data_IF_773760146600
#
_entry.id   IF_773760146600
#
_cell.length_a   1.000
_cell.length_b   1.000
_cell.length_c   1.000
_cell.angle_alpha   90.00
_cell.angle_beta   90.00
_cell.angle_gamma   90.00
#
_symmetry.space_group_name_H-M   'P 1'
#
loop_
_entity.id
_entity.type
_entity.pdbx_description
1 polymer ?
#
# COMPACT_ATOMS: atom_id res chain seq x y z
N UNK A 1 2.76 -23.32 -29.60
CA UNK A 1 3.18 -23.34 -28.14
C UNK A 1 1.69 -23.57 -27.20
N UNK A 2 0.85 -24.19 -27.68
CA UNK A 2 -0.15 -24.53 -26.80
C UNK A 2 0.25 -26.33 -26.17
N UNK A 3 0.63 -27.01 -26.67
CA UNK A 3 0.52 -28.15 -26.28
C UNK A 3 2.17 -28.24 -25.72
N UNK A 4 2.96 -27.56 -25.34
CA UNK A 4 4.32 -27.25 -24.31
C UNK A 4 3.58 -26.53 -22.97
N UNK A 5 2.37 -25.64 -23.49
CA UNK A 5 1.94 -25.11 -22.01
C UNK A 5 1.10 -26.65 -21.14
N UNK A 6 0.47 -27.27 -21.75
CA UNK A 6 -0.56 -28.25 -21.37
C UNK A 6 0.74 -29.22 -20.90
N UNK A 7 1.56 -29.46 -21.35
CA UNK A 7 2.72 -30.38 -20.66
C UNK A 7 3.07 -30.01 -19.86
N UNK A 8 3.37 -28.23 -19.65
CA UNK A 8 3.81 -27.90 -18.71
C UNK A 8 2.77 -28.04 -17.21
N UNK A 9 1.64 -27.97 -17.55
CA UNK A 9 0.23 -28.05 -16.47
C UNK A 9 0.12 -29.23 -16.43
N UNK A 10 0.05 -30.41 -16.99
CA UNK A 10 0.20 -31.78 -16.94
C UNK A 10 1.74 -32.14 -15.60
N UNK A 11 2.67 -31.86 -16.01
CA UNK A 11 3.38 -31.95 -15.39
C UNK A 11 3.52 -31.34 -13.88
N UNK A 12 3.39 -30.23 -13.83
CA UNK A 12 2.74 -29.66 -12.63
C UNK A 12 1.98 -30.16 -11.23
N UNK A 13 0.85 -30.73 -12.40
CA UNK A 13 -0.56 -31.76 -11.89
C UNK A 13 0.24 -33.27 -11.32
N UNK A 14 0.84 -33.57 -11.46
CA UNK A 14 1.48 -35.17 -11.98
C UNK A 14 2.69 -35.31 -10.74
N UNK A 15 3.38 -33.93 -11.04
CA UNK A 15 4.69 -34.16 -10.03
C UNK A 15 5.38 -34.98 -10.87
N UNK A 16 5.94 -34.51 -12.12
CA UNK A 16 6.60 -35.49 -13.03
C UNK A 16 7.75 -34.77 -13.74
N UNK A 17 8.95 -35.18 -14.22
CA UNK A 17 9.74 -34.40 -15.18
C UNK A 17 10.26 -33.12 -14.84
N UNK A 18 10.69 -32.32 -15.34
CA UNK A 18 11.30 -30.97 -14.78
C UNK A 18 10.79 -30.00 -15.49
N UNK A 19 10.19 -28.54 -14.71
CA UNK A 19 9.72 -28.03 -15.57
C UNK A 19 10.61 -26.87 -16.01
N UNK A 20 11.79 -26.86 -15.31
CA UNK A 20 12.57 -25.98 -16.25
C UNK A 20 13.39 -26.31 -17.34
N UNK A 21 13.02 -27.64 -18.36
CA UNK A 21 13.14 -28.15 -19.13
C UNK A 21 11.91 -28.17 -19.88
N UNK A 22 10.40 -28.22 -19.14
CA UNK A 22 9.22 -27.69 -19.87
C UNK A 22 9.43 -26.59 -20.62
N UNK A 23 9.42 -25.61 -19.72
CA UNK A 23 9.73 -24.55 -19.62
C UNK A 23 10.69 -24.00 -20.72
N UNK A 24 11.84 -24.54 -21.13
CA UNK A 24 12.75 -23.83 -22.16
C UNK A 24 12.34 -24.50 -23.28
N UNK A 25 11.89 -25.86 -23.13
CA UNK A 25 10.58 -26.25 -24.93
C UNK A 25 9.53 -25.43 -25.03
N UNK A 26 9.18 -24.66 -24.07
CA UNK A 26 8.07 -23.78 -24.36
C UNK A 26 8.43 -22.19 -24.74
N UNK A 27 9.68 -21.70 -24.05
CA UNK A 27 10.28 -20.36 -24.68
C UNK A 27 10.69 -20.45 -26.14
N UNK A 28 11.17 -21.71 -26.49
CA UNK A 28 11.62 -22.07 -27.81
C UNK A 28 10.34 -21.57 -28.51
N UNK A 29 9.44 -22.81 -28.69
CA UNK A 29 8.19 -22.40 -29.26
C UNK A 29 7.38 -20.99 -29.41
N UNK A 30 8.08 -19.61 -28.68
CA UNK A 30 7.72 -18.67 -28.32
C UNK A 30 6.70 -18.36 -27.45
N UNK A 31 6.67 -19.19 -26.62
CA UNK A 31 5.41 -18.61 -25.22
C UNK A 31 6.05 -17.58 -24.73
N UNK A 32 5.49 -16.95 -23.99
CA UNK A 32 5.78 -15.64 -23.24
C UNK A 32 6.05 -16.42 -21.36
N UNK A 33 6.27 -15.13 -20.71
CA UNK A 33 6.77 -15.19 -19.41
C UNK A 33 5.29 -15.93 -18.90
N UNK A 34 4.24 -14.66 -18.82
CA UNK A 34 3.04 -14.48 -18.66
C UNK A 34 2.31 -15.95 -19.13
N UNK A 35 2.25 -16.72 -20.39
CA UNK A 35 1.83 -18.11 -20.54
C UNK A 35 2.09 -19.18 -19.81
N UNK A 36 3.96 -19.08 -19.52
CA UNK A 36 4.47 -20.35 -18.61
C UNK A 36 3.56 -19.73 -17.06
N UNK A 37 3.74 -18.90 -16.51
CA UNK A 37 3.54 -18.67 -15.33
C UNK A 37 2.24 -19.26 -14.81
N UNK A 38 0.91 -18.53 -15.96
CA UNK A 38 -0.20 -18.83 -16.05
C UNK A 38 -0.55 -20.31 -15.73
N UNK A 39 0.10 -21.35 -16.81
CA UNK A 39 0.56 -22.33 -16.91
C UNK A 39 0.65 -23.34 -15.87
N UNK A 40 1.38 -23.05 -14.88
CA UNK A 40 2.20 -23.69 -13.75
C UNK A 40 1.21 -22.98 -12.71
N UNK A 41 0.15 -21.86 -12.61
CA UNK A 41 -0.64 -21.55 -11.58
C UNK A 41 -2.43 -21.90 -11.47
N UNK A 42 -2.57 -22.51 -13.24
CA UNK A 42 -3.70 -23.39 -12.91
C UNK A 42 -3.91 -24.47 -11.88
N UNK A 43 -2.33 -24.86 -11.26
CA UNK A 43 -1.63 -26.01 -10.43
C UNK A 43 -1.65 -25.47 -9.06
N UNK A 44 -1.13 -24.23 -9.03
CA UNK A 44 -0.28 -24.30 -7.65
C UNK A 44 -1.10 -23.05 -7.26
N UNK A 45 -1.91 -22.48 -8.05
CA UNK A 45 -2.57 -20.58 -7.49
C UNK A 45 -1.10 -19.72 -7.54
N UNK A 46 -1.66 -18.62 -6.77
CA UNK A 46 -0.93 -17.70 -6.23
C UNK A 46 -1.00 -17.02 -4.86
N UNK A 47 -0.18 -17.53 -4.21
CA UNK A 47 0.44 -17.32 -2.46
C UNK A 47 -0.01 -15.95 -2.30
N UNK A 48 -1.10 -16.07 -1.07
CA UNK A 48 -1.27 -14.47 -0.65
C UNK A 48 -0.82 -14.30 0.74
N UNK A 49 0.14 -13.60 0.91
CA UNK A 49 0.33 -13.61 2.19
C UNK A 49 -0.35 -12.59 2.88
N UNK A 50 -0.19 -13.24 4.72
CA UNK A 50 -0.85 -12.88 5.73
C UNK A 50 -0.28 -11.93 6.52
N UNK A 51 -0.70 -10.75 6.43
CA UNK A 51 -0.31 -9.30 7.30
C UNK A 51 -0.18 -9.60 8.80
N UNK A 52 0.73 -9.58 9.25
CA UNK A 52 1.17 -9.57 11.10
C UNK A 52 0.78 -8.23 11.21
N UNK A 53 0.03 -7.14 12.41
CA UNK A 53 0.19 -6.32 12.79
C UNK A 53 1.63 -5.90 14.08
N UNK A 54 2.38 -5.37 14.08
CA UNK A 54 3.00 -5.25 14.62
C UNK A 54 2.87 -3.80 15.78
N UNK A 55 2.67 -4.00 17.22
CA UNK A 55 2.52 -2.43 17.92
C UNK A 55 3.24 -2.59 19.25
N UNK A 56 3.79 -1.31 19.64
CA UNK A 56 4.31 -1.02 20.61
C UNK A 56 5.60 -1.20 20.66
N UNK A 57 6.47 -1.35 19.59
CA UNK A 57 7.83 -1.77 18.94
C UNK A 57 8.25 -0.42 18.90
N UNK A 58 8.04 0.57 18.43
CA UNK A 58 8.08 2.13 17.73
C UNK A 58 8.27 2.63 18.89
N UNK A 59 7.24 3.00 20.17
CA UNK A 59 7.41 3.71 21.05
C UNK A 59 8.14 3.26 22.12
N UNK A 60 8.52 1.95 22.22
CA UNK A 60 9.71 1.97 23.52
C UNK A 60 10.88 2.17 22.95
N UNK A 61 11.18 2.25 21.59
CA UNK A 61 12.40 2.50 21.22
C UNK A 61 12.35 4.23 21.14
N UNK A 62 11.31 5.22 21.51
CA UNK A 62 11.82 6.43 21.28
C UNK A 62 12.07 7.52 22.02
N UNK A 63 13.22 8.05 21.89
CA UNK A 63 13.90 8.48 23.30
C UNK A 63 13.25 10.17 23.41
N UNK A 64 12.53 10.50 22.77
CA UNK A 64 11.84 12.29 22.65
C UNK A 64 10.41 11.75 23.34
N UNK A 65 10.13 11.23 24.10
CA UNK A 65 8.80 11.29 24.98
C UNK A 65 7.76 12.72 25.23
N UNK A 66 8.33 13.92 25.23
CA UNK A 66 7.42 15.28 25.02
C UNK A 66 6.77 15.27 23.82
N UNK A 67 7.77 14.99 22.58
CA UNK A 67 6.88 15.12 21.39
C UNK A 67 5.84 14.33 21.18
N UNK A 68 6.06 12.92 21.42
CA UNK A 68 5.37 11.85 21.22
C UNK A 68 4.19 11.68 22.11
N UNK A 69 4.05 12.22 23.18
CA UNK A 69 2.93 12.36 24.05
C UNK A 69 2.31 13.35 23.72
N UNK A 70 2.61 14.47 23.25
CA UNK A 70 1.81 15.54 23.20
C UNK A 70 0.97 15.22 21.29
N UNK A 71 1.66 14.79 20.60
CA UNK A 71 0.68 14.28 19.82
C UNK A 71 -0.44 13.30 19.52
N UNK A 72 0.28 12.24 20.83
CA UNK A 72 -0.65 11.47 20.89
C UNK A 72 -2.21 11.77 21.79
N UNK A 73 -1.80 12.81 22.67
CA UNK A 73 -2.80 13.58 22.87
C UNK A 73 -3.72 14.41 22.41
N UNK A 74 -3.30 15.51 21.38
CA UNK A 74 -3.86 16.21 20.22
C UNK A 74 -4.76 14.94 19.12
N UNK A 75 -4.35 13.24 18.91
CA UNK A 75 -4.88 12.53 18.48
C UNK A 75 -5.87 11.77 18.66
N UNK A 76 -5.85 11.75 20.71
CA UNK A 76 -6.88 11.19 21.66
C UNK A 76 -8.11 12.53 21.44
N UNK A 77 -7.64 13.64 21.40
CA UNK A 77 -8.59 15.00 21.41
C UNK A 77 -9.43 14.70 20.28
N UNK A 78 -8.94 14.47 18.91
CA UNK A 78 -9.73 14.07 17.85
C UNK A 78 -10.87 12.98 17.99
N UNK A 79 -10.42 11.64 18.91
CA UNK A 79 -11.26 10.61 18.96
C UNK A 79 -12.48 11.21 19.66
N UNK A 80 -12.02 12.21 20.36
CA UNK A 80 -13.45 12.96 21.68
C UNK A 80 -14.01 13.72 21.19
N UNK A 81 -13.69 14.70 19.65
CA UNK A 81 -14.22 15.47 18.99
C UNK A 81 -15.24 14.99 18.10
N UNK A 82 -14.62 13.45 17.12
CA UNK A 82 -15.52 13.19 16.25
C UNK A 82 -15.93 11.70 16.19
N UNK A 83 -16.02 11.60 17.33
CA UNK A 83 -16.57 9.99 18.18
C UNK A 83 -15.74 8.97 17.39
N UNK A 84 -14.65 8.91 16.57
CA UNK A 84 -13.73 8.10 16.49
C UNK A 84 -12.56 8.30 16.17
N UNK A 85 -11.75 7.99 16.33
CA UNK A 85 -9.86 7.71 16.07
C UNK A 85 -9.37 8.16 14.39
N UNK A 86 -8.63 8.82 14.34
CA UNK A 86 -8.11 9.50 12.50
C UNK A 86 -7.79 7.58 12.35
N UNK A 87 -8.37 7.26 11.45
CA UNK A 87 -8.41 6.25 10.98
C UNK A 87 -7.67 6.30 9.67
N UNK A 88 -6.58 5.57 9.16
CA UNK A 88 -5.31 5.85 7.85
C UNK A 88 -5.29 4.39 7.10
N UNK A 89 -5.06 3.92 5.81
CA UNK A 89 -4.92 3.15 5.19
C UNK A 89 -3.54 3.47 4.57
N UNK A 90 -2.52 2.31 4.89
CA UNK A 90 -1.54 2.34 4.47
C UNK A 90 -1.13 1.30 3.00
N UNK A 91 -1.29 1.99 2.14
CA UNK A 91 -1.30 1.31 0.53
C UNK A 91 -0.03 0.74 0.06
N UNK A 92 -0.26 -0.32 -0.77
CA UNK A 92 0.73 -0.64 -1.88
C UNK A 92 0.05 -0.55 -2.46
N UNK A 93 -0.01 0.47 -3.90
CA UNK A 93 0.18 -0.09 -5.14
C UNK A 93 0.96 -0.55 -6.40
N UNK A 94 0.26 -1.56 -6.99
CA UNK A 94 1.12 -2.20 -8.44
C UNK A 94 2.12 -3.46 -7.52
N UNK A 95 2.88 -3.76 -8.60
CA UNK A 95 4.16 -4.87 -8.16
C UNK A 95 5.15 -4.29 -7.52
N UNK A 96 4.93 -3.29 -6.17
CA UNK A 96 5.85 -2.56 -5.64
C UNK A 96 5.89 -3.50 -4.20
N UNK A 97 6.87 -4.32 -4.53
CA UNK A 97 7.36 -5.48 -2.63
C UNK A 97 7.84 -4.50 -1.49
N UNK A 98 7.96 -3.32 -1.98
CA UNK A 98 9.04 -2.78 -0.58
C UNK A 98 8.03 -2.27 0.28
N UNK A 99 7.87 -3.17 1.68
CA UNK A 99 6.63 -2.67 2.36
C UNK A 99 7.56 -2.28 3.97
N UNK A 100 8.91 -1.78 4.09
CA UNK A 100 9.54 -2.15 5.44
C UNK A 100 9.21 -0.56 5.87
N UNK A 101 9.24 0.24 4.78
CA UNK A 101 8.78 1.96 5.24
C UNK A 101 6.74 2.16 5.42
N UNK A 102 6.63 1.24 4.84
CA UNK A 102 4.75 0.91 5.44
C UNK A 102 4.76 0.56 6.42
N UNK A 103 5.13 -1.06 7.07
CA UNK A 103 4.57 -1.22 8.17
C UNK A 103 5.59 -0.40 8.88
N UNK A 104 7.02 0.13 8.77
CA UNK A 104 6.73 0.93 10.12
C UNK A 104 6.34 2.37 10.48
N UNK A 105 5.95 3.13 9.54
CA UNK A 105 5.07 3.96 9.36
C UNK A 105 3.67 3.01 9.88
N UNK A 106 3.13 2.55 9.62
CA UNK A 106 1.98 1.74 10.44
C UNK A 106 1.84 1.26 11.89
N UNK A 107 3.08 0.62 12.19
CA UNK A 107 3.53 0.51 13.59
C UNK A 107 3.45 1.60 14.50
N UNK A 108 4.04 2.73 13.65
CA UNK A 108 4.08 4.06 14.73
C UNK A 108 2.50 4.74 14.75
N UNK A 109 2.46 4.77 13.73
CA UNK A 109 0.82 5.55 13.35
C UNK A 109 -0.27 4.80 14.61
N UNK A 110 -0.11 3.78 14.84
CA UNK A 110 -0.87 2.84 15.81
C UNK A 110 -0.30 3.47 16.61
N UNK A 111 0.68 3.27 17.37
CA UNK A 111 1.52 3.51 18.52
C UNK A 111 1.19 4.60 19.47
N UNK A 112 0.83 5.65 18.15
CA UNK A 112 0.48 7.16 18.36
C UNK A 112 -1.21 7.26 18.64
N UNK A 113 -1.88 6.28 18.42
CA UNK A 113 -3.71 6.11 18.46
C UNK A 113 -4.19 6.25 17.44
N UNK A 114 -3.00 6.18 16.03
CA UNK A 114 -4.25 6.09 14.66
C UNK A 114 -4.83 4.87 14.77
N UNK A 115 -6.04 4.40 14.12
CA UNK A 115 -6.70 2.90 13.62
C UNK A 115 -6.19 2.85 12.43
N UNK A 116 -5.01 2.12 12.02
CA UNK A 116 -4.42 1.67 11.18
C UNK A 116 -4.54 0.67 10.30
N UNK A 117 -5.11 0.59 8.78
CA UNK A 117 -5.48 -0.66 8.50
C UNK A 117 -3.92 -0.78 7.56
N UNK A 118 -3.20 -2.01 7.10
CA UNK A 118 -2.35 -2.27 6.06
C UNK A 118 -3.14 -2.99 4.83
N UNK A 119 -2.96 -2.39 3.64
CA UNK A 119 -3.60 -2.63 2.45
C UNK A 119 -2.48 -3.70 2.12
N UNK A 120 -2.93 -5.45 1.31
CA UNK A 120 -2.47 -6.05 1.13
C UNK A 120 -1.25 -5.96 -0.49
N UNK A 121 -0.24 -6.39 -0.19
CA UNK A 121 0.36 -6.10 -1.88
C UNK A 121 0.08 -6.70 -3.29
N UNK A 122 0.38 -5.82 -3.86
CA UNK A 122 -0.13 -5.68 -5.81
C UNK A 122 -1.57 -5.49 -5.55
N UNK A 123 -2.36 -4.44 -5.05
CA UNK A 123 -3.31 -3.59 -5.00
C UNK A 123 -3.71 -3.14 -6.48
N UNK A 124 -4.32 -3.17 -7.29
CA UNK A 124 -4.80 -1.73 -8.33
C UNK A 124 -5.27 -1.02 -7.39
N UNK A 125 -5.05 0.57 -7.96
CA UNK A 125 -5.98 1.79 -7.74
C UNK A 125 -7.37 1.61 -6.97
N UNK A 126 -7.89 0.86 -8.12
CA UNK A 126 -9.83 0.19 -8.17
C UNK A 126 -9.91 -0.61 -6.82
N UNK A 127 -9.13 -1.64 -6.02
CA UNK A 127 -9.00 -2.63 -5.27
C UNK A 127 -8.79 -1.75 -4.02
N UNK A 128 -7.64 -0.91 -3.78
CA UNK A 128 -7.33 0.26 -3.30
C UNK A 128 -8.32 1.03 -2.62
N UNK A 129 -8.87 2.00 -3.67
CA UNK A 129 -10.08 2.53 -2.80
C UNK A 129 -11.48 2.13 -2.50
N UNK A 130 -12.06 0.74 -3.20
CA UNK A 130 -12.76 -0.14 -2.20
C UNK A 130 -12.24 -0.43 -0.99
N UNK A 131 -11.55 -0.69 -1.34
CA UNK A 131 -11.08 -1.25 0.53
C UNK A 131 -11.15 0.16 1.29
N UNK A 132 -10.31 1.58 1.17
CA UNK A 132 -10.34 2.54 1.34
C UNK A 132 -11.71 2.80 2.29
N UNK A 133 -13.00 2.80 1.25
CA UNK A 133 -14.30 3.11 1.27
C UNK A 133 -14.94 2.17 2.38
N UNK A 134 -14.83 0.97 1.94
CA UNK A 134 -15.27 -0.22 3.22
C UNK A 134 -14.74 -0.39 4.55
N UNK A 135 -13.71 0.30 4.59
CA UNK A 135 -13.45 0.64 5.81
C UNK A 135 -13.21 1.84 6.47
N UNK A 136 -14.13 2.71 6.03
CA UNK A 136 -14.40 4.13 6.11
C UNK A 136 -13.23 4.92 6.67
N UNK A 137 -12.08 4.95 5.97
CA UNK A 137 -10.83 5.60 6.45
C UNK A 137 -10.95 6.91 5.88
N UNK A 138 -10.43 7.95 7.00
CA UNK A 138 -10.57 9.36 6.61
C UNK A 138 -8.92 9.57 5.33
N UNK A 139 -7.97 8.62 5.36
CA UNK A 139 -7.07 8.86 4.50
C UNK A 139 -6.47 7.41 4.18
N UNK A 140 -5.72 7.43 2.61
CA UNK A 140 -4.93 6.57 2.32
C UNK A 140 -3.13 7.13 1.89
N UNK A 141 -2.55 6.16 2.64
CA UNK A 141 -1.28 6.88 2.35
C UNK A 141 -0.78 5.87 1.45
N UNK A 142 -0.30 6.14 0.49
CA UNK A 142 0.06 5.46 -0.78
C UNK A 142 1.84 5.39 -0.56
N UNK A 143 2.43 3.64 -0.48
CA UNK A 143 4.11 4.32 -0.08
C UNK A 143 4.53 3.91 -1.34
N UNK A 144 4.85 3.91 -1.89
CA UNK A 144 5.47 3.87 -3.38
C UNK A 144 7.48 4.58 -3.72
N UNK A 145 7.86 3.34 -4.00
CA UNK A 145 9.38 2.95 -4.22
C UNK A 145 9.82 2.60 -5.59
N UNK A 146 8.73 1.95 -6.27
CA UNK A 146 9.16 1.44 -7.49
C UNK A 146 8.83 2.68 -8.66
N UNK A 147 9.29 4.13 -8.60
CA UNK A 147 8.34 5.04 -9.87
C UNK A 147 6.97 5.19 -10.19
N UNK A 148 6.31 4.22 -9.91
CA UNK A 148 4.79 3.87 -10.23
C UNK A 148 3.87 5.62 -9.97
N UNK A 149 4.73 6.28 -8.75
CA UNK A 149 3.61 7.16 -8.39
C UNK A 149 3.30 8.26 -9.44
N UNK A 150 3.50 8.72 -10.40
CA UNK A 150 3.08 9.59 -11.16
C UNK A 150 1.81 9.07 -12.09
N UNK A 151 1.48 7.76 -12.28
CA UNK A 151 0.63 6.51 -12.87
C UNK A 151 -0.32 6.42 -12.21
N UNK A 152 -0.06 5.60 -10.37
CA UNK A 152 -0.83 4.86 -9.88
C UNK A 152 -1.42 5.81 -8.81
N UNK A 153 -0.86 7.16 -8.40
CA UNK A 153 -1.42 8.14 -7.31
C UNK A 153 -2.62 8.99 -8.09
N UNK A 154 -2.20 9.68 -9.43
CA UNK A 154 -3.79 10.49 -9.84
C UNK A 154 -4.81 9.16 -10.14
N UNK A 155 -4.60 7.71 -10.57
CA UNK A 155 -5.43 6.95 -10.48
C UNK A 155 -6.18 6.84 -9.21
N UNK A 156 -5.67 6.20 -8.00
CA UNK A 156 -6.31 6.19 -6.94
C UNK A 156 -6.88 7.46 -6.45
N UNK A 157 -6.67 8.77 -6.98
CA UNK A 157 -7.49 9.44 -6.93
C UNK A 157 -8.96 9.82 -7.19
N UNK A 158 -8.80 9.08 -8.45
CA UNK A 158 -9.92 9.46 -9.36
C UNK A 158 -10.71 8.08 -9.00
N UNK A 159 -10.17 7.31 -8.47
CA UNK A 159 -10.79 6.22 -8.70
C UNK A 159 -11.91 6.30 -6.85
N UNK A 160 -10.89 6.52 -6.10
CA UNK A 160 -11.93 7.08 -4.61
C UNK A 160 -12.65 8.06 -5.23
N UNK A 161 -12.62 9.41 -5.74
CA UNK A 161 -14.04 10.35 -6.18
C UNK A 161 -14.88 9.50 -7.52
N UNK A 162 -14.74 8.23 -8.24
CA UNK A 162 -15.31 7.47 -9.22
C UNK A 162 -16.52 6.78 -8.35
N UNK A 163 -16.16 6.48 -6.93
CA UNK A 163 -16.39 5.42 -6.16
C UNK A 163 -17.34 6.44 -4.82
N UNK A 164 -17.46 7.59 -5.20
CA UNK A 164 -18.35 8.41 -4.18
C UNK A 164 -17.37 8.99 -3.07
N UNK A 165 -16.35 8.89 -2.65
CA UNK A 165 -15.76 9.25 -1.53
C UNK A 165 -14.36 10.12 -2.08
N UNK A 166 -14.35 11.25 -2.30
CA UNK A 166 -14.03 12.25 -2.41
C UNK A 166 -13.35 12.90 -1.32
N UNK A 167 -13.74 12.59 -0.12
CA UNK A 167 -13.45 13.21 1.55
C UNK A 167 -12.68 12.13 1.69
N UNK A 168 -12.21 11.14 1.15
CA UNK A 168 -10.89 10.15 1.55
C UNK A 168 -9.70 10.82 0.67
N UNK A 169 -8.65 11.81 1.94
CA UNK A 169 -7.74 12.41 1.21
C UNK A 169 -6.78 11.59 0.88
N UNK A 170 -5.74 11.51 0.06
CA UNK A 170 -4.49 10.35 -0.44
C UNK A 170 -3.17 11.47 -0.21
N UNK A 171 -2.20 10.29 0.72
CA UNK A 171 -0.70 11.30 0.83
C UNK A 171 0.15 10.18 -0.03
N UNK A 172 1.39 11.04 -0.16
CA UNK A 172 2.59 9.32 -1.15
C UNK A 172 3.69 9.39 0.15
N UNK A 173 4.40 8.49 0.44
CA UNK A 173 5.11 8.17 0.96
C UNK A 173 6.14 7.52 0.26
N UNK A 174 8.21 7.21 0.53
CA UNK A 174 8.80 6.32 -0.54
C UNK A 174 9.76 7.16 -1.22
N UNK A 175 10.26 6.93 -2.59
CA UNK A 175 11.35 7.37 -2.99
C UNK A 175 10.94 7.99 -4.03
N UNK A 176 10.22 9.21 -4.04
CA UNK A 176 9.82 9.94 -5.10
C UNK A 176 10.73 11.89 -4.88
N UNK A 177 11.04 11.61 -6.40
CA UNK A 177 11.78 12.84 -6.97
C UNK A 177 11.06 14.38 -6.68
N UNK A 178 11.84 15.20 -6.35
CA UNK A 178 11.04 16.28 -5.73
C UNK A 178 10.51 16.86 -7.44
N UNK A 179 11.20 16.74 -8.33
CA UNK A 179 10.72 17.34 -9.96
C UNK A 179 9.40 16.98 -9.63
N UNK A 180 8.83 15.96 -9.14
CA UNK A 180 7.12 15.43 -9.19
C UNK A 180 6.43 15.97 -8.25
N UNK A 181 6.61 16.51 -7.50
CA UNK A 181 6.00 16.89 -6.55
C UNK A 181 4.81 17.86 -6.59
N UNK A 182 5.43 18.62 -7.41
CA UNK A 182 4.07 19.81 -8.13
C UNK A 182 2.95 18.63 -8.65
N UNK A 183 3.34 18.15 -9.72
CA UNK A 183 2.62 17.05 -10.43
C UNK A 183 1.55 16.51 -9.02
N UNK A 184 2.35 15.41 -7.98
CA UNK A 184 1.24 14.87 -7.33
C UNK A 184 0.54 15.67 -7.09
N UNK A 185 0.68 17.05 -5.93
CA UNK A 185 -0.09 18.49 -5.71
C UNK A 185 -0.85 18.75 -6.41
N UNK A 186 -1.07 18.63 -7.59
CA UNK A 186 -2.13 19.00 -8.70
C UNK A 186 -2.95 17.94 -9.05
N UNK A 187 -2.29 16.77 -8.55
CA UNK A 187 -3.47 15.39 -9.02
C UNK A 187 -4.27 15.47 -7.19
N UNK A 188 -4.04 16.30 -6.13
CA UNK A 188 -4.69 16.25 -5.30
C UNK A 188 -4.34 15.51 -3.93
N UNK A 189 -3.11 15.30 -4.17
CA UNK A 189 -2.28 14.90 -2.93
C UNK A 189 -1.81 15.56 -2.09
N UNK A 190 -2.34 15.53 -0.45
CA UNK A 190 -2.03 16.23 0.71
C UNK A 190 -1.05 16.59 1.23
N UNK A 191 0.12 15.46 1.06
CA UNK A 191 0.85 15.05 1.81
C UNK A 191 2.27 14.35 1.36
N UNK A 192 3.34 15.04 0.98
CA UNK A 192 4.62 13.91 0.15
C UNK A 192 5.70 14.11 1.30
N UNK A 193 5.93 12.46 1.46
CA UNK A 193 7.12 12.17 2.58
C UNK A 193 8.00 11.32 2.03
N UNK A 194 8.88 12.01 2.10
CA UNK A 194 10.45 11.45 1.54
C UNK A 194 10.92 10.44 2.58
N UNK A 195 12.28 10.00 2.04
CA UNK A 195 12.84 9.61 2.81
C UNK A 195 13.93 10.12 4.00
N UNK A 196 13.96 9.92 4.89
CA UNK A 196 14.51 10.68 6.34
C UNK A 196 12.77 11.52 7.10
N UNK A 197 12.06 11.44 6.24
CA UNK A 197 10.73 12.18 7.10
C UNK A 197 10.50 11.42 8.50
N UNK A 198 10.40 12.31 9.97
CA UNK A 198 10.67 11.85 10.99
C UNK A 198 9.01 11.40 11.06
N UNK A 199 8.33 10.43 11.57
CA UNK A 199 7.32 9.73 11.59
C UNK A 199 6.49 10.99 12.49
N UNK A 200 6.59 10.86 13.53
CA UNK A 200 5.66 12.32 13.95
C UNK A 200 5.14 13.62 13.38
N UNK A 201 6.43 13.64 12.50
CA UNK A 201 6.27 15.07 12.27
C UNK A 201 4.89 14.94 10.79
N UNK A 202 5.48 13.55 10.46
CA UNK A 202 3.75 13.07 8.85
C UNK A 202 2.89 12.76 9.64
N UNK A 203 2.68 12.14 11.17
CA UNK A 203 1.58 11.47 11.58
C UNK A 203 0.56 13.10 12.28
N UNK A 204 1.64 14.11 12.29
CA UNK A 204 0.78 15.16 12.94
C UNK A 204 0.24 16.38 11.42
N UNK A 205 1.11 15.82 10.39
CA UNK A 205 1.10 16.37 9.07
C UNK A 205 -0.56 15.76 9.02
N UNK A 206 -0.55 14.65 8.83
CA UNK A 206 -1.93 14.03 8.46
C UNK A 206 -3.20 13.92 8.94
N UNK A 207 -3.02 14.07 10.53
CA UNK A 207 -3.95 14.48 11.43
C UNK A 207 -4.45 15.53 10.93
N UNK A 208 -3.55 16.69 10.84
CA UNK A 208 -4.37 18.56 10.46
C UNK A 208 -4.81 18.10 9.46
N UNK A 209 -4.69 17.95 7.93
CA UNK A 209 -5.55 17.71 6.70
C UNK A 209 -6.81 16.01 7.03
N UNK A 210 -6.57 15.47 8.12
CA UNK A 210 -7.95 14.97 8.04
C UNK A 210 -8.70 16.37 9.01
N UNK A 211 -8.25 16.70 9.68
CA UNK A 211 -9.15 17.85 10.09
C UNK A 211 -9.81 19.07 9.13
N UNK A 212 -8.55 19.73 8.52
CA UNK A 212 -8.85 20.33 7.37
C UNK A 212 -9.98 19.30 6.32
N UNK A 213 -9.96 18.35 5.97
CA UNK A 213 -11.01 17.44 5.17
C UNK A 213 -12.45 17.61 5.80
N UNK A 214 -12.19 17.42 7.25
CA UNK A 214 -13.63 16.99 7.96
C UNK A 214 -14.50 18.83 8.24
N UNK A 215 -14.05 19.53 8.07
CA UNK A 215 -13.97 21.39 8.39
C UNK A 215 -14.82 21.87 6.97
#
# INVERSE_FOLDING_TARGET
VQAALDALTTAAHDNTGNLLDLSVKAVRLRATVGEISDALEKIYGRHRAHTQKVTGVYAAAYDSAEGWEKLKSEIAAFGDEHGRRPRVMISKLGQDGHDRGAKVVATAFADLGFDVDIGPLFQTPEECARQAIENDVHAVGVSTLAAGHKTLVPAIIEELKKQGADDIIVFVGGVIPQQDYDFLYQAGVKGIYGPGTPIPVSAKDVLEQIRKALA
#
